data_IF_692769897070
#
_entry.id   IF_692769897070
#
_cell.length_a   1.000
_cell.length_b   1.000
_cell.length_c   1.000
_cell.angle_alpha   90.00
_cell.angle_beta   90.00
_cell.angle_gamma   90.00
#
_symmetry.space_group_name_H-M   'P 1'
#
loop_
_entity.id
_entity.type
_entity.pdbx_description
1 polymer ?
#
# COMPACT_ATOMS: atom_id res chain seq x y z
N UNK A 1 -6.87 -27.13 -16.03
CA UNK A 1 -6.05 -25.98 -15.41
C UNK A 1 -4.70 -26.06 -15.93
N UNK A 2 -4.00 -26.60 -16.42
CA UNK A 2 -2.45 -26.59 -16.78
C UNK A 2 -2.24 -26.43 -17.71
N UNK A 3 -3.12 -26.70 -18.95
CA UNK A 3 -3.19 -25.82 -20.21
C UNK A 3 -3.68 -24.59 -20.09
N UNK A 4 -4.73 -23.44 -19.00
CA UNK A 4 -4.92 -22.37 -19.37
C UNK A 4 -3.98 -22.01 -18.74
N UNK A 5 -3.11 -22.07 -17.44
CA UNK A 5 -2.05 -21.51 -16.97
C UNK A 5 -0.86 -21.24 -18.32
N UNK A 6 -0.79 -22.47 -18.94
CA UNK A 6 0.15 -22.38 -20.02
C UNK A 6 -0.21 -21.26 -21.14
N UNK A 7 -1.37 -21.25 -21.41
CA UNK A 7 -2.03 -20.20 -22.59
C UNK A 7 -1.88 -18.76 -21.94
N UNK A 8 -1.70 -18.38 -20.64
CA UNK A 8 -1.56 -17.12 -20.01
C UNK A 8 -0.18 -16.81 -19.62
N UNK A 9 0.53 -17.29 -20.35
CA UNK A 9 2.33 -17.53 -19.79
C UNK A 9 3.12 -18.07 -21.31
N UNK A 10 2.39 -18.01 -22.42
CA UNK A 10 3.15 -18.12 -23.61
C UNK A 10 3.52 -16.90 -24.00
N UNK A 11 3.10 -15.87 -24.41
CA UNK A 11 3.51 -14.58 -24.80
C UNK A 11 3.04 -13.51 -24.13
N UNK A 12 3.81 -12.18 -24.79
CA UNK A 12 3.68 -10.92 -23.97
C UNK A 12 2.39 -10.60 -24.07
N UNK A 13 1.88 -9.66 -23.00
CA UNK A 13 0.09 -9.53 -22.73
C UNK A 13 0.51 -7.95 -21.75
N UNK A 14 1.27 -7.30 -22.27
CA UNK A 14 1.22 -6.01 -21.79
C UNK A 14 0.04 -4.97 -22.00
N UNK A 15 -0.46 -3.74 -20.83
CA UNK A 15 -1.45 -2.89 -20.88
C UNK A 15 -1.44 -2.61 -22.08
N UNK A 16 -2.18 -2.47 -22.74
CA UNK A 16 -2.56 -1.85 -23.74
C UNK A 16 -2.16 -3.12 -25.68
N UNK A 17 -2.11 -3.66 -25.33
CA UNK A 17 -1.48 -4.70 -26.56
C UNK A 17 -2.10 -5.46 -26.98
N UNK A 18 -1.59 -6.33 -28.10
CA UNK A 18 -2.65 -7.17 -29.20
C UNK A 18 -2.78 -8.40 -28.06
N UNK A 19 -1.60 -8.99 -27.49
CA UNK A 19 -1.28 -10.07 -26.51
C UNK A 19 -2.78 -9.84 -25.37
N UNK A 20 -2.64 -8.82 -24.78
CA UNK A 20 -3.84 -8.44 -23.50
C UNK A 20 -4.95 -8.41 -24.28
N UNK A 21 -5.03 -7.89 -25.79
CA UNK A 21 -6.76 -8.51 -26.06
C UNK A 21 -6.73 -9.65 -26.23
N UNK A 22 -5.95 -10.59 -27.20
CA UNK A 22 -5.91 -12.16 -27.28
C UNK A 22 -6.23 -12.76 -26.15
N UNK A 23 -5.58 -12.40 -24.76
CA UNK A 23 -6.31 -13.08 -23.51
C UNK A 23 -7.11 -12.58 -23.13
N UNK A 24 -7.97 -11.43 -22.84
CA UNK A 24 -9.44 -10.58 -22.93
C UNK A 24 -10.18 -11.84 -23.75
N UNK A 25 -10.37 -11.55 -24.91
CA UNK A 25 -11.13 -12.64 -25.27
C UNK A 25 -11.10 -14.08 -25.32
N UNK A 26 -10.16 -14.74 -25.36
CA UNK A 26 -9.93 -15.98 -24.02
C UNK A 26 -10.91 -16.05 -22.89
N UNK A 27 -10.50 -15.19 -22.16
CA UNK A 27 -11.04 -14.93 -20.72
C UNK A 27 -12.86 -15.43 -21.14
N UNK A 28 -13.24 -13.46 -22.10
CA UNK A 28 -14.53 -13.76 -22.37
C UNK A 28 -14.97 -14.94 -22.66
N UNK A 29 -15.11 -15.48 -23.34
CA UNK A 29 -15.28 -16.76 -23.99
C UNK A 29 -15.59 -18.04 -23.39
N UNK A 30 -14.65 -18.15 -22.69
CA UNK A 30 -14.29 -19.45 -21.22
C UNK A 30 -15.78 -18.86 -20.34
N UNK A 31 -15.70 -17.49 -19.94
CA UNK A 31 -16.49 -17.26 -18.90
C UNK A 31 -18.32 -17.16 -19.69
N UNK A 32 -18.50 -16.77 -21.10
CA UNK A 32 -19.67 -17.67 -21.51
C UNK A 32 -19.60 -19.05 -21.65
N UNK A 33 -18.88 -19.78 -22.13
CA UNK A 33 -18.83 -21.14 -22.05
C UNK A 33 -19.14 -21.98 -20.42
N UNK A 34 -18.60 -20.97 -19.55
CA UNK A 34 -19.71 -21.66 -17.98
C UNK A 34 -20.75 -21.24 -17.80
N UNK A 35 -21.68 -20.26 -18.64
CA UNK A 35 -22.91 -19.79 -18.97
C UNK A 35 -23.19 -18.37 -17.87
N UNK A 36 -22.32 -17.85 -17.49
CA UNK A 36 -21.83 -16.37 -16.74
C UNK A 36 -22.58 -15.63 -18.02
N UNK A 37 -23.12 -14.67 -17.03
CA UNK A 37 -23.60 -13.42 -17.76
C UNK A 37 -22.25 -12.60 -17.99
N UNK A 38 -21.49 -12.54 -19.14
CA UNK A 38 -20.51 -11.48 -19.59
C UNK A 38 -20.23 -10.64 -20.26
N UNK A 39 -19.95 -9.52 -19.64
CA UNK A 39 -19.69 -8.12 -20.71
C UNK A 39 -18.24 -7.68 -20.59
N UNK A 40 -17.82 -6.67 -21.15
CA UNK A 40 -16.60 -5.96 -21.01
C UNK A 40 -17.00 -4.76 -21.03
N UNK A 41 -15.71 -4.02 -19.76
CA UNK A 41 -15.74 -2.47 -19.65
C UNK A 41 -14.39 -2.49 -20.14
N UNK A 42 -14.16 -0.78 -20.80
CA UNK A 42 -13.10 -0.35 -21.55
C UNK A 42 -12.88 1.09 -21.27
N UNK A 43 -11.22 1.12 -21.07
CA UNK A 43 -11.31 2.60 -20.14
C UNK A 43 -9.91 3.17 -21.41
N UNK A 44 -9.74 4.39 -21.79
CA UNK A 44 -8.58 5.29 -22.19
C UNK A 44 -7.96 5.68 -21.40
N UNK A 45 -7.20 5.07 -20.63
CA UNK A 45 -5.80 5.21 -19.97
C UNK A 45 -4.57 5.80 -20.77
N UNK A 46 -3.67 6.79 -19.95
CA UNK A 46 -2.52 7.25 -21.12
C UNK A 46 -1.48 6.46 -19.85
N UNK A 47 -1.14 5.13 -19.85
CA UNK A 47 -0.09 4.24 -20.08
C UNK A 47 1.13 5.12 -20.61
N UNK A 48 2.85 4.98 -19.45
CA UNK A 48 3.53 5.23 -20.61
C UNK A 48 4.52 3.89 -20.99
N UNK A 49 5.01 4.06 -22.18
CA UNK A 49 5.74 3.14 -22.62
C UNK A 49 7.46 3.24 -22.40
N UNK A 50 8.16 2.14 -23.40
CA UNK A 50 9.85 1.92 -23.25
C UNK A 50 10.13 3.49 -24.44
N UNK A 51 11.21 4.21 -23.94
CA UNK A 51 11.62 5.23 -25.24
C UNK A 51 11.62 4.19 -26.49
N UNK A 52 11.19 5.29 -27.68
CA UNK A 52 10.71 4.85 -28.73
C UNK A 52 11.94 4.97 -29.68
N UNK A 53 13.36 5.06 -29.16
CA UNK A 53 14.45 4.40 -29.74
C UNK A 53 15.89 4.54 -28.45
N UNK A 54 16.51 3.37 -28.46
CA UNK A 54 17.64 3.16 -27.51
C UNK A 54 16.84 2.52 -26.10
N UNK A 55 17.38 2.27 -25.30
CA UNK A 55 17.20 2.13 -23.96
C UNK A 55 16.90 3.28 -23.09
N UNK A 56 16.54 3.43 -21.68
CA UNK A 56 17.18 4.10 -20.82
C UNK A 56 18.53 3.39 -20.08
N UNK A 57 19.61 4.13 -19.52
CA UNK A 57 20.58 3.92 -19.04
C UNK A 57 20.94 4.51 -18.22
N UNK A 58 22.29 4.16 -17.14
CA UNK A 58 22.79 4.83 -15.92
C UNK A 58 24.42 4.79 -16.37
N UNK A 59 25.08 5.99 -16.14
CA UNK A 59 26.20 6.32 -16.48
C UNK A 59 27.38 6.37 -15.35
N UNK A 60 28.23 5.87 -14.91
CA UNK A 60 28.64 5.61 -14.03
C UNK A 60 29.74 5.60 -13.64
N UNK A 61 31.45 6.55 -13.58
CA UNK A 61 32.96 6.54 -13.82
C UNK A 61 33.25 6.09 -15.41
N UNK A 62 32.02 7.58 -16.60
CA UNK A 62 31.79 6.67 -17.56
C UNK A 62 31.79 5.01 -18.19
N UNK A 63 31.44 4.40 -17.76
CA UNK A 63 31.25 2.91 -17.96
C UNK A 63 29.31 3.28 -18.12
N UNK A 64 28.87 3.29 -19.19
CA UNK A 64 27.42 3.17 -19.29
C UNK A 64 27.11 1.78 -19.33
N UNK A 65 25.50 1.78 -18.83
CA UNK A 65 24.91 0.40 -18.36
C UNK A 65 23.30 0.64 -19.26
N UNK A 66 23.31 0.16 -20.34
CA UNK A 66 22.15 0.27 -20.48
C UNK A 66 21.39 -0.86 -19.98
N UNK A 67 19.49 -0.32 -19.65
CA UNK A 67 19.00 -0.95 -18.97
C UNK A 67 17.84 -1.09 -19.80
N UNK A 68 17.26 -2.28 -19.70
CA UNK A 68 16.07 -2.91 -20.20
C UNK A 68 14.75 -2.79 -19.88
N UNK A 69 14.88 -2.55 -18.16
CA UNK A 69 13.60 -2.37 -17.71
C UNK A 69 13.53 -0.75 -17.71
N UNK A 70 12.30 -0.11 -17.37
CA UNK A 70 11.92 1.22 -16.78
C UNK A 70 10.93 1.01 -15.92
N UNK A 71 10.78 2.60 -15.02
CA UNK A 71 10.01 2.75 -13.88
C UNK A 71 8.51 3.13 -14.82
N UNK A 72 7.41 3.12 -15.19
CA UNK A 72 6.53 3.74 -15.69
C UNK A 72 5.85 4.78 -14.79
N UNK A 73 5.60 5.66 -15.45
CA UNK A 73 4.92 7.35 -15.19
C UNK A 73 6.53 8.14 -14.44
N UNK A 74 7.60 7.59 -14.43
CA UNK A 74 8.76 8.16 -13.85
C UNK A 74 9.06 9.37 -14.88
N UNK A 75 9.95 10.83 -14.10
CA UNK A 75 10.01 11.81 -14.24
C UNK A 75 10.57 11.97 -15.69
N UNK A 76 10.55 12.27 -16.76
CA UNK A 76 11.43 12.68 -17.84
C UNK A 76 12.71 13.14 -17.67
N UNK A 77 13.78 12.92 -17.80
CA UNK A 77 14.98 13.93 -18.25
C UNK A 77 16.43 12.84 -17.73
N UNK A 78 17.47 13.66 -18.18
CA UNK A 78 18.75 13.18 -17.70
C UNK A 78 19.33 14.00 -16.59
N UNK A 79 19.65 13.28 -14.90
CA UNK A 79 20.01 14.33 -14.06
C UNK A 79 21.69 13.68 -13.63
N UNK A 80 22.64 14.24 -13.03
CA UNK A 80 23.61 13.89 -12.80
C UNK A 80 23.69 14.51 -11.38
N UNK A 81 23.99 14.07 -10.42
CA UNK A 81 24.74 14.04 -9.09
C UNK A 81 25.47 12.73 -8.27
N UNK A 82 25.77 12.92 -7.34
CA UNK A 82 26.44 12.03 -6.46
C UNK A 82 25.66 10.89 -5.77
N UNK A 83 25.92 9.44 -6.22
CA UNK A 83 25.21 8.46 -5.51
C UNK A 83 24.94 8.12 -3.89
N UNK A 84 23.63 8.07 -3.71
CA UNK A 84 23.52 7.73 -2.26
C UNK A 84 22.21 6.40 -1.72
N UNK A 85 23.31 5.25 -1.03
CA UNK A 85 22.46 4.15 -0.56
C UNK A 85 21.12 4.52 0.20
N UNK A 86 20.21 4.30 -0.05
CA UNK A 86 19.40 4.52 1.09
C UNK A 86 18.03 2.93 0.98
N UNK A 87 18.86 1.59 1.44
CA UNK A 87 18.39 0.79 1.73
C UNK A 87 16.81 0.47 1.04
N UNK A 88 15.96 0.37 1.48
CA UNK A 88 14.31 -0.08 0.83
C UNK A 88 13.96 1.22 0.69
N UNK A 89 14.38 2.71 0.87
CA UNK A 89 13.40 3.70 0.55
C UNK A 89 12.49 4.01 1.78
N UNK A 90 12.42 3.53 2.56
CA UNK A 90 10.95 3.52 3.90
C UNK A 90 11.25 5.27 4.51
N UNK A 91 10.31 5.48 5.04
CA UNK A 91 10.56 6.78 5.73
C UNK A 91 11.27 6.83 6.94
N UNK A 92 11.52 5.83 8.00
CA UNK A 92 12.42 5.01 8.65
C UNK A 92 14.16 5.39 7.87
N UNK A 93 14.21 4.96 6.74
CA UNK A 93 15.21 4.93 6.27
C UNK A 93 15.74 6.49 5.66
N UNK A 94 14.57 6.99 5.72
CA UNK A 94 15.19 8.56 5.51
C UNK A 94 15.63 9.28 6.52
N UNK A 95 14.52 8.60 7.78
CA UNK A 95 15.25 9.32 8.67
C UNK A 95 16.84 9.20 9.27
N UNK A 96 17.21 7.63 9.44
CA UNK A 96 18.42 7.14 9.58
C UNK A 96 19.12 8.07 9.15
N UNK A 97 19.58 8.34 7.60
CA UNK A 97 19.78 9.33 6.53
C UNK A 97 19.97 10.26 7.57
N UNK A 98 18.65 11.52 8.00
CA UNK A 98 18.66 12.57 8.77
C UNK A 98 19.48 12.66 10.19
N UNK A 99 19.21 11.53 10.74
CA UNK A 99 19.69 11.32 12.03
C UNK A 99 21.73 11.23 11.88
N UNK A 100 22.07 10.86 11.08
CA UNK A 100 23.82 10.69 10.18
C UNK A 100 23.96 11.86 9.87
N UNK A 101 23.16 13.00 9.46
CA UNK A 101 23.22 13.96 8.84
C UNK A 101 23.73 14.06 7.71
N UNK A 102 23.14 13.35 7.16
CA UNK A 102 23.39 12.94 5.54
C UNK A 102 22.08 12.86 4.75
N UNK A 103 22.29 14.32 4.20
CA UNK A 103 21.68 14.74 3.37
C UNK A 103 21.55 14.01 1.63
N UNK A 104 20.12 13.74 1.45
CA UNK A 104 19.96 12.97 -0.02
C UNK A 104 19.77 14.25 -0.88
N UNK A 105 19.70 15.10 -0.63
CA UNK A 105 19.44 17.05 -1.95
C UNK A 105 20.53 16.86 -2.58
N UNK A 106 19.84 16.80 -4.29
CA UNK A 106 21.04 17.24 -5.43
C UNK A 106 22.03 15.45 -5.48
N UNK A 107 21.16 14.42 -4.56
CA UNK A 107 22.40 13.18 -5.09
C UNK A 107 21.03 12.36 -5.37
N UNK A 108 21.60 11.19 -6.19
CA UNK A 108 20.96 9.95 -7.00
C UNK A 108 20.78 8.59 -5.98
N UNK A 109 19.42 8.85 -5.55
CA UNK A 109 19.31 7.65 -4.71
C UNK A 109 19.04 6.41 -4.72
N UNK A 110 19.73 5.41 -4.88
CA UNK A 110 19.74 4.31 -4.82
C UNK A 110 18.84 3.14 -3.57
N UNK A 111 17.48 2.55 -4.00
CA UNK A 111 16.97 1.53 -3.58
C UNK A 111 17.30 0.47 -3.86
N UNK A 112 16.42 -0.32 -2.70
CA UNK A 112 16.21 -2.01 -3.38
C UNK A 112 14.99 -1.89 -3.56
N UNK A 113 14.68 -3.10 -4.34
CA UNK A 113 13.33 -3.71 -4.62
C UNK A 113 12.68 -4.72 -3.03
N UNK A 114 11.37 -4.57 -3.26
CA UNK A 114 11.05 -5.11 -2.06
C UNK A 114 10.44 -4.19 -1.04
N UNK A 115 10.03 -4.57 0.93
CA UNK A 115 9.09 -3.60 1.53
C UNK A 115 8.27 -2.75 1.26
N UNK A 116 9.05 -1.48 0.54
CA UNK A 116 7.15 -0.90 -0.23
C UNK A 116 7.56 -0.87 -1.44
N UNK A 117 6.43 -0.85 -2.24
CA UNK A 117 6.19 -0.90 -3.69
C UNK A 117 7.37 0.17 -4.40
N UNK A 118 7.41 0.01 -5.59
CA UNK A 118 7.43 1.27 -6.52
C UNK A 118 6.77 2.79 -6.54
N UNK A 119 5.91 2.03 -6.41
CA UNK A 119 4.45 3.18 -6.47
C UNK A 119 5.08 4.06 -5.22
N UNK A 120 4.62 3.20 -4.09
CA UNK A 120 5.64 4.32 -2.52
C UNK A 120 6.98 4.80 -2.56
N UNK A 121 8.04 4.35 -3.34
CA UNK A 121 9.28 5.25 -4.09
C UNK A 121 8.83 6.47 -4.68
N UNK A 122 7.81 6.45 -5.59
CA UNK A 122 8.12 7.52 -6.83
C UNK A 122 6.62 7.75 -7.35
N UNK A 123 5.52 7.39 -7.12
CA UNK A 123 4.11 7.66 -7.30
C UNK A 123 3.23 7.41 -6.33
N UNK A 124 2.57 8.17 -5.59
CA UNK A 124 1.99 8.11 -4.38
C UNK A 124 0.21 8.11 -4.74
N UNK A 125 -0.27 6.88 -5.32
CA UNK A 125 -1.35 7.30 -6.07
C UNK A 125 -1.64 6.02 -6.32
N UNK A 126 -3.34 5.80 -6.70
CA UNK A 126 -3.65 4.26 -8.04
C UNK A 126 -4.53 4.74 -9.12
N UNK A 127 -4.75 3.98 -9.66
CA UNK A 127 -5.86 3.99 -11.02
C UNK A 127 -4.92 4.57 -12.05
N UNK A 128 -5.39 5.52 -12.75
CA UNK A 128 -5.04 6.27 -14.10
C UNK A 128 -4.14 7.66 -13.44
N UNK A 129 -3.20 8.07 -13.34
CA UNK A 129 -3.05 9.29 -12.61
C UNK A 129 -3.05 10.51 -13.41
N UNK A 130 -4.00 10.56 -14.39
CA UNK A 130 -4.33 11.69 -15.47
C UNK A 130 -6.01 12.33 -15.00
N UNK A 131 -6.57 11.37 -14.71
CA UNK A 131 -8.49 11.04 -13.82
C UNK A 131 -8.12 10.71 -12.18
N UNK A 132 -7.38 11.35 -11.00
CA UNK A 132 -7.63 10.77 -9.58
C UNK A 132 -8.71 11.06 -9.44
N UNK A 133 -9.21 9.66 -9.05
CA UNK A 133 -10.51 9.57 -7.98
C UNK A 133 -11.72 9.51 -8.84
N UNK A 134 -11.17 9.36 -10.77
CA UNK A 134 -12.64 9.31 -11.74
C UNK A 134 -12.30 8.08 -12.50
N UNK A 135 -13.06 8.02 -13.36
CA UNK A 135 -12.95 7.20 -14.72
C UNK A 135 -12.23 8.05 -15.38
N UNK A 136 -11.62 7.68 -16.35
CA UNK A 136 -10.39 7.55 -17.01
C UNK A 136 -11.53 7.51 -18.41
N UNK A 137 -11.38 9.52 -19.16
CA UNK A 137 -12.30 9.18 -20.75
C UNK A 137 -11.08 9.98 -21.81
N UNK A 138 -11.72 9.41 -22.96
CA UNK A 138 -11.13 9.80 -24.00
C UNK A 138 -10.53 11.17 -23.76
N UNK A 139 -9.40 11.40 -23.47
CA UNK A 139 -8.28 12.88 -23.88
C UNK A 139 -8.58 13.72 -24.18
N UNK A 140 -9.99 13.75 -25.50
CA UNK A 140 -10.16 14.97 -26.60
C UNK A 140 -11.71 16.10 -25.74
N UNK A 141 -12.29 14.75 -24.85
CA UNK A 141 -13.40 15.60 -24.06
C UNK A 141 -12.88 16.13 -22.69
N UNK A 142 -11.80 16.00 -21.93
CA UNK A 142 -11.34 16.55 -20.83
C UNK A 142 -9.89 16.88 -20.41
N UNK A 143 -9.63 17.80 -20.25
CA UNK A 143 -7.60 17.91 -20.14
C UNK A 143 -7.15 17.61 -19.03
N UNK A 144 -6.17 16.43 -19.04
CA UNK A 144 -5.54 16.07 -18.22
C UNK A 144 -4.95 16.13 -17.20
N UNK A 145 -5.58 15.84 -15.79
CA UNK A 145 -5.42 16.06 -14.53
C UNK A 145 -4.47 15.71 -14.01
N UNK A 146 -3.22 16.10 -13.96
CA UNK A 146 -2.53 15.74 -13.37
C UNK A 146 -1.86 15.05 -11.59
N UNK A 147 -2.39 13.85 -11.09
CA UNK A 147 -1.79 13.54 -9.78
C UNK A 147 -0.83 14.32 -9.10
N UNK A 148 -1.60 14.53 -8.02
CA UNK A 148 -0.41 14.85 -6.68
C UNK A 148 0.75 14.20 -6.88
N UNK A 149 0.55 12.72 -6.85
CA UNK A 149 1.35 11.91 -6.36
C UNK A 149 2.32 11.43 -7.83
N UNK A 150 2.23 12.04 -8.52
CA UNK A 150 2.78 11.88 -9.89
C UNK A 150 4.60 12.37 -9.50
N UNK A 151 5.70 11.24 -9.84
CA UNK A 151 6.88 12.10 -9.80
C UNK A 151 7.11 12.89 -10.84
N UNK A 152 8.08 13.66 -9.89
CA UNK A 152 9.16 15.17 -10.92
C UNK A 152 10.70 14.72 -11.20
N UNK A 153 10.74 13.62 -10.17
CA UNK A 153 12.07 13.13 -10.33
C UNK A 153 12.44 12.16 -11.13
N UNK A 154 13.28 11.89 -12.05
CA UNK A 154 13.67 10.37 -12.88
C UNK A 154 14.03 9.62 -11.77
N UNK A 155 13.84 8.23 -12.30
CA UNK A 155 13.91 7.48 -11.62
C UNK A 155 13.54 5.74 -12.74
N UNK A 156 14.74 4.78 -12.38
CA UNK A 156 14.98 3.73 -13.22
C UNK A 156 15.43 2.73 -12.50
N UNK A 157 14.70 1.60 -12.85
CA UNK A 157 15.17 0.22 -12.61
C UNK A 157 16.03 0.10 -12.68
N UNK A 158 17.55 -0.84 -12.13
CA UNK A 158 18.54 -1.12 -12.61
C UNK A 158 18.87 -2.81 -12.48
N UNK A 159 19.53 -3.33 -13.02
CA UNK A 159 19.37 -5.06 -12.43
C UNK A 159 20.78 -4.94 -11.80
N UNK A 160 20.82 -6.13 -11.21
CA UNK A 160 21.56 -6.50 -9.95
C UNK A 160 22.71 -6.50 -10.03
N UNK A 161 23.64 -6.98 -11.62
CA UNK A 161 25.13 -6.63 -12.32
C UNK A 161 25.01 -5.29 -12.30
N UNK A 162 24.25 -4.24 -12.95
CA UNK A 162 24.64 -2.96 -12.77
C UNK A 162 24.54 -2.01 -11.34
N UNK A 163 23.50 -2.55 -10.03
CA UNK A 163 23.78 -2.25 -8.89
C UNK A 163 25.43 -2.46 -8.54
N UNK A 164 26.09 -3.77 -8.61
CA UNK A 164 26.81 -3.81 -7.92
C UNK A 164 27.99 -3.63 -8.71
N UNK A 165 28.39 -3.23 -10.03
CA UNK A 165 28.88 -2.35 -10.59
C UNK A 165 29.55 -0.54 -10.24
N UNK A 166 27.84 -0.49 -9.25
CA UNK A 166 27.95 1.06 -8.92
C UNK A 166 28.62 0.70 -7.43
N UNK A 167 27.44 0.00 -6.82
CA UNK A 167 28.23 -0.22 -5.55
C UNK A 167 29.43 -0.41 -4.97
N UNK A 168 29.98 -1.55 -5.81
CA UNK A 168 31.56 -1.76 -5.68
C UNK A 168 32.43 -0.73 -5.92
N UNK A 169 31.84 -0.24 -6.13
CA UNK A 169 32.65 1.36 -6.87
C UNK A 169 32.19 2.60 -5.59
N UNK A 170 31.31 2.18 -4.90
CA UNK A 170 30.92 3.16 -4.02
C UNK A 170 31.65 3.31 -2.83
N UNK A 171 32.01 4.46 -2.28
CA UNK A 171 32.88 5.29 -0.82
C UNK A 171 31.89 5.81 0.50
N UNK A 172 32.04 6.75 1.15
CA UNK A 172 31.21 7.62 1.82
C UNK A 172 31.77 7.39 3.51
N UNK A 173 30.29 6.73 4.30
CA UNK A 173 30.26 6.32 5.64
C UNK A 173 29.32 5.20 5.76
N UNK A 174 29.28 3.86 6.42
CA UNK A 174 28.71 3.03 6.92
C UNK A 174 27.51 2.90 7.10
N UNK A 175 26.33 2.29 6.29
CA UNK A 175 25.03 2.39 6.49
C UNK A 175 24.71 1.78 7.44
N UNK A 176 23.52 2.63 8.35
CA UNK A 176 22.64 2.07 9.41
C UNK A 176 22.76 0.38 10.09
N UNK A 177 22.98 0.13 10.37
CA UNK A 177 22.67 -1.47 11.39
C UNK A 177 21.92 -2.38 10.38
N UNK A 178 22.07 -3.65 9.64
CA UNK A 178 21.29 -4.21 9.02
C UNK A 178 21.13 -4.00 6.92
N UNK A 179 21.73 -2.70 7.17
CA UNK A 179 21.36 -1.99 5.70
C UNK A 179 22.72 -3.14 4.41
N UNK A 180 23.85 -3.45 5.43
CA UNK A 180 24.70 -3.73 4.95
C UNK A 180 24.68 -5.67 4.35
N UNK A 181 23.55 -6.25 4.45
CA UNK A 181 23.16 -7.66 3.71
C UNK A 181 22.50 -7.59 2.52
N UNK A 182 22.88 -7.20 1.68
CA UNK A 182 22.14 -8.02 0.46
C UNK A 182 23.10 -8.56 -0.35
N UNK A 183 22.50 -9.76 -1.10
CA UNK A 183 22.50 -10.76 -2.06
C UNK A 183 23.30 -10.26 -3.45
N UNK A 184 23.79 -9.26 -4.10
CA UNK A 184 25.11 -8.99 -4.62
C UNK A 184 26.47 -9.90 -4.42
N UNK A 185 27.07 -10.41 -5.35
CA UNK A 185 28.55 -10.95 -5.33
C UNK A 185 29.44 -10.02 -5.49
N UNK A 186 30.61 -9.72 -4.82
CA UNK A 186 31.92 -9.42 -4.51
C UNK A 186 31.01 -8.18 -4.33
N UNK A 187 30.33 -7.62 -3.58
CA UNK A 187 30.07 -6.22 -3.43
C UNK A 187 29.89 -5.89 -2.24
N UNK A 188 30.66 -4.87 -1.63
CA UNK A 188 30.84 -4.69 -0.14
C UNK A 188 30.12 -3.51 0.48
N UNK A 189 29.01 -4.10 0.96
CA UNK A 189 27.50 -2.67 0.66
C UNK A 189 27.93 -1.78 2.18
N UNK A 190 28.39 -0.45 1.24
CA UNK A 190 29.12 0.67 1.88
C UNK A 190 27.66 2.08 1.82
N UNK A 191 27.66 2.87 2.59
CA UNK A 191 27.97 4.03 2.50
C UNK A 191 29.21 4.61 2.36
N UNK A 192 30.17 4.16 3.19
CA UNK A 192 31.65 4.02 3.31
C UNK A 192 31.81 2.92 4.77
N UNK A 193 32.38 3.79 5.25
CA UNK A 193 32.90 3.23 7.19
C UNK A 193 32.87 3.95 8.51
N UNK A 194 32.88 3.11 9.31
CA UNK A 194 33.01 1.56 9.72
C UNK A 194 31.92 0.85 10.74
N UNK A 195 31.43 -0.49 10.64
CA UNK A 195 30.03 -0.89 11.16
C UNK A 195 30.65 -2.45 11.46
N UNK A 196 29.34 -3.17 12.62
CA UNK A 196 28.97 -4.36 12.59
C UNK A 196 28.16 -4.60 12.10
N UNK A 197 27.32 -5.68 12.91
CA UNK A 197 26.45 -6.95 12.23
C UNK A 197 25.16 -7.40 13.11
N UNK A 198 24.28 -7.86 12.46
CA UNK A 198 23.19 -8.83 13.14
C UNK A 198 21.94 -9.11 12.01
N UNK A 199 20.75 -9.64 12.02
CA UNK A 199 19.65 -10.10 11.33
C UNK A 199 18.02 -9.60 11.57
N UNK A 200 17.36 -9.71 10.75
CA UNK A 200 17.05 -11.21 10.26
C UNK A 200 16.01 -11.07 8.61
N UNK A 201 15.25 -11.91 7.61
CA UNK A 201 14.81 -11.92 6.29
C UNK A 201 14.03 -12.80 5.74
N UNK A 202 12.53 -12.77 5.09
CA UNK A 202 11.98 -13.30 4.44
C UNK A 202 12.43 -13.33 2.93
N UNK A 203 12.18 -14.60 2.26
CA UNK A 203 12.87 -14.68 0.90
C UNK A 203 11.21 -14.15 -0.35
N UNK A 204 11.34 -12.88 -0.71
CA UNK A 204 10.73 -12.51 -2.01
C UNK A 204 10.77 -13.53 -2.74
N UNK A 205 9.72 -13.56 -4.21
CA UNK A 205 9.59 -14.14 -5.04
C UNK A 205 10.44 -13.47 -6.02
N UNK A 206 12.09 -13.96 -6.54
CA UNK A 206 12.98 -13.13 -7.08
C UNK A 206 12.92 -13.11 -8.44
N UNK A 207 11.99 -13.36 -9.30
CA UNK A 207 11.88 -13.15 -10.62
C UNK A 207 10.66 -11.99 -10.74
N UNK A 208 9.74 -12.11 -9.53
CA UNK A 208 8.52 -10.61 -9.49
C UNK A 208 9.23 -9.56 -10.71
N UNK A 209 8.51 -9.23 -11.39
CA UNK A 209 8.42 -7.76 -12.21
C UNK A 209 9.86 -7.88 -13.17
N UNK A 210 10.33 -9.42 -13.50
CA UNK A 210 11.43 -9.39 -14.37
C UNK A 210 10.78 -10.35 -15.55
N UNK A 211 11.24 -10.01 -16.73
CA UNK A 211 11.33 -11.45 -17.97
C UNK A 211 11.76 -12.84 -17.54
N UNK A 212 12.10 -13.23 -16.27
CA UNK A 212 12.35 -14.17 -15.72
C UNK A 212 11.17 -14.81 -15.16
N UNK A 213 10.01 -14.31 -15.20
CA UNK A 213 8.79 -14.25 -14.36
C UNK A 213 8.01 -15.36 -15.10
N UNK A 214 8.26 -17.09 -15.17
CA UNK A 214 7.67 -17.85 -16.29
C UNK A 214 7.23 -18.61 -15.70
N UNK A 215 6.55 -19.52 -15.93
CA UNK A 215 5.82 -20.55 -15.55
C UNK A 215 6.89 -22.13 -15.01
N UNK A 216 8.05 -22.24 -15.94
CA UNK A 216 9.09 -22.92 -15.87
C UNK A 216 9.52 -22.39 -14.40
N UNK A 217 10.02 -21.36 -13.97
CA UNK A 217 10.42 -20.41 -13.09
C UNK A 217 9.87 -20.40 -11.90
N UNK A 218 8.27 -20.32 -12.07
CA UNK A 218 7.30 -20.33 -10.91
C UNK A 218 7.90 -21.87 -10.40
N UNK A 219 7.57 -22.96 -11.29
CA UNK A 219 7.21 -24.46 -10.94
C UNK A 219 8.40 -24.84 -10.05
N UNK A 220 9.68 -24.59 -10.55
CA UNK A 220 10.75 -24.49 -9.95
C UNK A 220 10.82 -24.33 -8.23
N UNK A 221 10.63 -23.11 -8.12
CA UNK A 221 10.67 -22.21 -6.84
C UNK A 221 9.40 -22.69 -6.17
N UNK A 222 8.28 -23.34 -6.46
CA UNK A 222 7.18 -24.06 -5.89
C UNK A 222 7.76 -25.59 -5.33
N UNK A 223 8.66 -26.03 -5.72
CA UNK A 223 9.59 -27.21 -5.70
C UNK A 223 8.96 -27.80 -6.12
N UNK A 224 8.32 -27.80 -7.65
CA UNK A 224 7.25 -28.80 -8.76
C UNK A 224 6.27 -29.34 -7.86
N UNK A 225 5.43 -27.99 -6.86
CA UNK A 225 4.31 -28.65 -6.71
C UNK A 225 3.13 -27.50 -7.11
N UNK A 226 3.29 -26.70 -7.43
CA UNK A 226 2.78 -25.40 -8.85
C UNK A 226 1.01 -26.16 -8.67
N UNK A 227 0.78 -27.05 -8.87
CA UNK A 227 -0.71 -28.06 -9.27
C UNK A 227 -1.16 -27.45 -8.05
N UNK A 228 -0.87 -28.14 -6.78
CA UNK A 228 -1.41 -28.65 -5.62
C UNK A 228 -1.38 -26.88 -4.98
N UNK A 229 -0.61 -26.13 -5.12
CA UNK A 229 -0.65 -24.66 -4.33
C UNK A 229 -1.82 -24.31 -4.82
N UNK A 230 -1.85 -23.91 -6.51
CA UNK A 230 -2.84 -23.12 -7.35
C UNK A 230 -3.74 -24.09 -6.81
N UNK A 231 -4.64 -25.23 -7.20
CA UNK A 231 -5.82 -25.76 -6.55
C UNK A 231 -6.36 -25.49 -5.14
N UNK A 232 -5.10 -25.33 -4.01
CA UNK A 232 -5.95 -25.31 -3.01
C UNK A 232 -5.91 -23.80 -2.86
N UNK A 233 -5.24 -22.88 -3.75
CA UNK A 233 -5.66 -20.99 -3.70
C UNK A 233 -7.01 -21.13 -4.00
N UNK A 234 -7.29 -22.07 -5.44
CA UNK A 234 -8.45 -21.63 -5.93
C UNK A 234 -9.78 -22.40 -5.05
N UNK A 235 -9.39 -23.68 -4.42
CA UNK A 235 -10.18 -23.99 -3.66
C UNK A 235 -10.48 -23.03 -2.46
N UNK A 236 -9.53 -22.45 -1.54
CA UNK A 236 -9.86 -21.32 -0.54
C UNK A 236 -10.62 -19.96 -1.48
N UNK A 237 -10.18 -19.61 -2.41
CA UNK A 237 -11.23 -18.52 -3.28
C UNK A 237 -12.74 -18.93 -3.24
N UNK A 238 -12.33 -19.85 -4.06
CA UNK A 238 -13.60 -20.30 -4.03
C UNK A 238 -15.37 -20.68 -2.60
N UNK A 239 -14.25 -21.18 -1.99
CA UNK A 239 -15.14 -21.05 -0.52
C UNK A 239 -15.19 -19.91 0.42
N UNK A 240 -14.32 -19.08 -0.22
CA UNK A 240 -14.26 -17.42 0.26
C UNK A 240 -16.13 -17.12 -0.43
N UNK A 241 -15.57 -16.92 -1.71
CA UNK A 241 -16.63 -16.20 -2.36
C UNK A 241 -18.15 -17.20 -2.35
N UNK A 242 -18.31 -18.23 -1.83
CA UNK A 242 -19.30 -19.37 -1.48
C UNK A 242 -19.89 -18.74 -0.35
N UNK A 243 -19.29 -18.52 0.88
CA UNK A 243 -19.60 -18.04 1.83
C UNK A 243 -19.95 -16.50 1.92
N UNK A 244 -19.41 -15.81 1.12
CA UNK A 244 -20.03 -14.55 0.89
C UNK A 244 -21.29 -13.94 0.15
N UNK A 245 -21.74 -15.26 -0.81
CA UNK A 245 -22.98 -15.22 -1.41
C UNK A 245 -24.13 -16.12 -0.83
N UNK A 246 -24.05 -17.33 -0.35
CA UNK A 246 -24.66 -18.14 -0.28
C UNK A 246 -25.46 -18.13 0.98
N UNK A 247 -24.51 -17.50 2.16
CA UNK A 247 -25.17 -17.53 3.68
C UNK A 247 -25.87 -16.06 3.86
N UNK A 248 -27.35 -16.02 4.54
CA UNK A 248 -28.64 -15.28 4.76
C UNK A 248 -28.08 -14.07 5.36
N UNK A 249 -26.32 -14.90 6.19
CA UNK A 249 -26.01 -13.65 6.97
C UNK A 249 -24.50 -13.25 6.80
N UNK A 250 -23.69 -12.42 6.27
CA UNK A 250 -22.56 -12.64 6.13
C UNK A 250 -21.67 -12.67 7.44
N UNK A 251 -20.84 -13.57 7.19
CA UNK A 251 -19.83 -14.23 7.99
C UNK A 251 -18.36 -12.68 8.37
N UNK A 252 -18.71 -12.11 8.31
CA UNK A 252 -17.52 -10.69 8.06
C UNK A 252 -17.81 -10.15 9.93
N UNK A 253 -17.00 -10.62 10.98
CA UNK A 253 -16.41 -10.21 12.19
C UNK A 253 -16.31 -8.91 12.71
N UNK A 254 -17.41 -8.43 12.75
CA UNK A 254 -17.15 -6.71 13.02
C UNK A 254 -16.54 -6.13 14.23
N UNK A 255 -16.76 -7.39 15.14
CA UNK A 255 -15.94 -7.20 16.52
C UNK A 255 -14.19 -7.35 16.06
N UNK A 256 -13.78 -8.40 15.67
CA UNK A 256 -12.30 -7.84 14.99
C UNK A 256 -11.79 -6.70 14.75
N UNK A 257 -12.80 -5.12 14.31
CA UNK A 257 -12.23 -4.38 14.45
C UNK A 257 -12.17 -3.36 15.84
N UNK A 258 -12.79 -4.04 16.27
CA UNK A 258 -12.80 -2.92 18.07
C UNK A 258 -11.45 -3.19 18.70
N UNK A 259 -10.74 -4.93 18.66
CA UNK A 259 -10.11 -5.34 18.93
C UNK A 259 -7.93 -4.03 17.99
N UNK A 260 -8.43 -4.29 16.98
CA UNK A 260 -7.67 -3.55 16.25
C UNK A 260 -7.52 -1.92 16.52
N UNK A 261 -8.48 -1.05 16.63
CA UNK A 261 -8.89 -0.15 17.18
C UNK A 261 -8.77 0.46 18.50
N UNK A 262 -9.43 -0.65 19.22
CA UNK A 262 -8.46 -1.03 21.05
C UNK A 262 -6.66 -0.72 20.95
N UNK A 263 -6.14 -1.43 20.62
CA UNK A 263 -4.54 -1.49 20.33
C UNK A 263 -4.24 -0.63 19.74
N UNK A 264 -4.65 -0.06 19.12
CA UNK A 264 -4.33 1.43 18.30
C UNK A 264 -4.41 2.89 19.30
N UNK A 265 -5.57 2.94 19.85
CA UNK A 265 -6.05 4.16 20.88
C UNK A 265 -5.14 3.88 22.51
N UNK A 266 -4.96 2.63 22.70
CA UNK A 266 -3.74 2.20 24.19
C UNK A 266 -2.60 2.71 23.89
N UNK A 267 -2.22 2.21 22.20
CA UNK A 267 -0.70 3.28 21.71
C UNK A 267 -0.44 4.49 21.79
N UNK A 268 -1.90 4.87 20.97
CA UNK A 268 -1.31 6.45 21.29
C UNK A 268 -1.82 7.04 22.86
N UNK A 269 -2.30 6.34 23.37
CA UNK A 269 -2.49 7.08 24.70
C UNK A 269 -1.40 7.15 25.56
N UNK A 270 -0.54 6.31 25.79
CA UNK A 270 0.74 5.77 25.80
C UNK A 270 1.80 6.86 25.71
N UNK A 271 1.50 7.20 24.04
CA UNK A 271 2.90 8.33 23.63
C UNK A 271 2.09 9.82 24.38
N UNK A 272 0.87 9.88 24.17
CA UNK A 272 0.54 10.76 24.38
C UNK A 272 0.48 11.31 26.06
N UNK A 273 0.77 10.53 26.66
CA UNK A 273 0.59 10.43 28.36
C UNK A 273 2.23 10.70 28.24
N UNK A 274 3.28 10.19 27.75
CA UNK A 274 4.85 10.16 27.63
C UNK A 274 5.01 11.30 27.11
N UNK A 275 4.43 12.03 26.25
CA UNK A 275 4.91 13.48 25.72
C UNK A 275 4.69 14.67 26.41
N UNK A 276 3.17 14.52 26.98
CA UNK A 276 2.81 15.26 28.22
C UNK A 276 3.52 15.53 29.69
N UNK A 277 4.36 14.08 30.29
CA UNK A 277 4.83 14.45 31.17
C UNK A 277 6.22 15.05 30.67
N UNK A 278 6.87 14.62 29.51
CA UNK A 278 7.76 15.68 29.43
C UNK A 278 7.67 17.36 28.74
N UNK A 279 6.68 17.66 28.93
CA UNK A 279 5.96 18.85 28.61
C UNK A 279 6.42 19.03 27.13
N UNK A 280 6.12 17.76 25.91
CA UNK A 280 7.10 18.19 24.37
C UNK A 280 5.32 18.55 23.70
N UNK A 281 3.87 18.33 24.10
CA UNK A 281 2.79 18.67 23.82
C UNK A 281 2.20 18.95 24.88
N UNK A 282 1.04 19.66 24.44
CA UNK A 282 0.43 20.21 25.51
C UNK A 282 -0.77 19.38 26.76
N UNK A 283 -1.22 19.66 27.49
CA UNK A 283 -1.52 18.74 28.76
C UNK A 283 -3.05 19.33 28.23
N UNK A 284 -4.04 20.06 27.81
CA UNK A 284 -5.29 20.28 27.08
C UNK A 284 -5.56 19.52 25.83
N UNK A 285 -3.69 18.87 25.53
CA UNK A 285 -4.49 17.29 24.27
C UNK A 285 -5.32 16.39 24.89
N UNK A 286 -6.48 16.28 25.37
CA UNK A 286 -7.17 15.21 25.99
C UNK A 286 -8.07 13.91 25.47
N UNK A 287 -7.28 12.63 25.53
CA UNK A 287 -7.69 11.36 24.66
C UNK A 287 -9.00 11.05 25.30
N UNK A 288 -10.10 11.77 25.88
CA UNK A 288 -11.49 11.67 26.15
C UNK A 288 -12.44 11.45 25.01
N UNK A 289 -12.34 12.11 24.15
CA UNK A 289 -13.21 12.07 22.56
C UNK A 289 -12.70 10.64 22.17
N UNK A 290 -11.49 10.61 22.11
CA UNK A 290 -10.95 9.51 21.20
C UNK A 290 -11.26 8.00 22.12
N UNK A 291 -11.17 7.89 22.71
CA UNK A 291 -11.38 6.60 24.33
C UNK A 291 -13.00 6.39 24.49
N UNK A 292 -14.08 7.59 24.14
CA UNK A 292 -15.30 7.37 23.83
C UNK A 292 -15.42 6.50 22.87
N UNK A 293 -15.24 7.40 21.57
CA UNK A 293 -15.08 6.96 20.53
C UNK A 293 -15.07 5.05 20.08
N UNK A 294 -13.94 4.75 20.85
CA UNK A 294 -13.50 3.68 20.51
C UNK A 294 -14.09 2.89 21.56
N UNK A 295 -14.90 3.28 22.41
CA UNK A 295 -15.73 2.10 23.67
C UNK A 295 -17.02 2.45 22.77
N UNK A 296 -17.66 3.61 21.93
CA UNK A 296 -18.94 3.54 20.82
C UNK A 296 -18.97 2.55 19.97
N UNK A 297 -17.93 2.59 19.31
CA UNK A 297 -17.47 1.38 18.57
C UNK A 297 -17.58 -0.24 19.09
N UNK A 298 -16.96 -0.02 20.18
CA UNK A 298 -17.18 -1.60 20.55
C UNK A 298 -18.45 -2.07 21.32
N UNK A 299 -19.14 -1.00 21.40
CA UNK A 299 -20.50 -1.39 22.09
C UNK A 299 -21.41 -1.67 20.84
N UNK A 300 -21.27 -0.86 19.78
CA UNK A 300 -22.06 -0.81 18.60
C UNK A 300 -21.33 -2.51 18.35
N UNK A 301 -20.44 -2.57 18.00
CA UNK A 301 -19.84 -4.24 16.92
C UNK A 301 -20.46 -5.34 17.71
N UNK A 302 -19.81 -5.17 19.30
CA UNK A 302 -20.66 -5.80 20.06
C UNK A 302 -21.98 -6.24 19.75
N UNK A 303 -23.19 -5.28 20.05
CA UNK A 303 -24.73 -5.53 19.76
C UNK A 303 -24.91 -5.72 18.59
N UNK A 304 -24.38 -5.37 17.10
CA UNK A 304 -24.34 -6.28 15.83
C UNK A 304 -24.13 -8.08 16.01
N UNK A 305 -22.99 -8.51 16.71
CA UNK A 305 -22.62 -9.66 16.56
C UNK A 305 -23.61 -10.46 17.59
N UNK A 306 -24.39 -10.03 18.91
CA UNK A 306 -25.65 -10.41 19.54
C UNK A 306 -26.87 -10.32 18.49
N UNK A 307 -27.02 -9.44 17.81
CA UNK A 307 -28.23 -9.24 16.96
C UNK A 307 -28.13 -10.39 16.08
N UNK A 308 -27.00 -10.65 15.41
CA UNK A 308 -26.88 -11.33 13.97
C UNK A 308 -26.94 -12.86 14.72
N UNK A 309 -26.39 -13.19 15.94
CA UNK A 309 -26.84 -14.26 16.68
C UNK A 309 -28.01 -15.12 17.19
N UNK A 310 -28.41 -13.90 17.18
CA UNK A 310 -30.07 -14.22 17.71
C UNK A 310 -30.86 -13.52 16.52
N UNK A 311 -31.06 -13.61 15.60
CA UNK A 311 -31.56 -13.26 14.13
C UNK A 311 -32.29 -14.17 13.38
N UNK A 312 -34.16 -14.75 13.26
CA UNK A 312 -34.51 -15.52 12.56
C UNK A 312 -34.01 -15.14 11.03
N UNK A 313 -33.32 -16.50 10.97
CA UNK A 313 -33.22 -16.29 9.35
C UNK A 313 -34.19 -16.40 8.27
N UNK A 314 -35.25 -16.63 8.65
CA UNK A 314 -36.64 -16.44 7.82
C UNK A 314 -36.85 -15.19 7.59
N UNK A 315 -36.35 -14.39 7.78
CA UNK A 315 -36.85 -12.95 7.83
C UNK A 315 -35.72 -12.56 6.69
N UNK A 316 -35.87 -12.10 5.88
CA UNK A 316 -34.84 -11.60 5.21
C UNK A 316 -35.20 -9.76 4.73
N UNK A 317 -35.70 -9.25 5.66
CA UNK A 317 -35.63 -7.87 6.06
C UNK A 317 -34.72 -7.63 7.26
N UNK A 318 -34.74 -8.75 8.13
CA UNK A 318 -34.11 -8.04 9.68
C UNK A 318 -32.08 -9.37 9.07
N UNK A 319 -32.22 -9.93 7.99
CA UNK A 319 -31.15 -10.25 7.21
C UNK A 319 -30.62 -9.28 6.83
N UNK A 320 -31.22 -8.85 5.84
CA UNK A 320 -30.92 -7.73 4.85
C UNK A 320 -30.41 -6.23 6.04
N UNK A 321 -31.25 -5.86 7.00
CA UNK A 321 -30.34 -4.87 7.80
C UNK A 321 -29.47 -5.25 8.28
N UNK A 322 -29.30 -6.12 8.95
CA UNK A 322 -27.96 -6.87 9.76
C UNK A 322 -26.55 -7.00 8.46
N UNK A 323 -26.49 -6.97 7.25
CA UNK A 323 -25.50 -7.16 5.93
C UNK A 323 -25.25 -5.78 5.51
N UNK A 324 -26.45 -5.04 5.46
CA UNK A 324 -26.33 -3.85 5.44
C UNK A 324 -25.10 -2.87 6.47
N UNK A 325 -25.34 -3.19 7.70
CA UNK A 325 -24.67 -2.54 8.82
C UNK A 325 -23.27 -3.23 8.79
N UNK A 326 -23.38 -4.60 7.83
CA UNK A 326 -21.94 -5.37 8.35
C UNK A 326 -21.30 -4.78 6.96
N UNK A 327 -21.98 -4.76 5.72
CA UNK A 327 -20.88 -3.92 4.77
C UNK A 327 -20.67 -2.28 5.02
N UNK A 328 -21.46 -2.02 5.69
CA UNK A 328 -20.99 -0.84 6.62
C UNK A 328 -20.08 -0.42 7.11
N UNK A 329 -19.47 -1.24 7.62
CA UNK A 329 -18.40 -0.93 8.64
C UNK A 329 -16.70 -0.30 7.99
N UNK A 330 -16.55 -1.47 6.70
CA UNK A 330 -15.47 -0.80 6.07
C UNK A 330 -15.45 0.62 5.02
N UNK A 331 -16.33 0.47 4.56
CA UNK A 331 -16.47 1.84 3.91
C UNK A 331 -16.71 3.30 5.01
N UNK A 332 -17.29 2.66 6.37
CA UNK A 332 -17.71 4.22 7.40
C UNK A 332 -16.26 4.46 8.09
N UNK A 333 -14.85 3.38 7.84
CA UNK A 333 -13.70 3.90 8.49
C UNK A 333 -12.71 4.18 7.09
N UNK A 334 -13.37 4.62 5.81
CA UNK A 334 -12.63 5.63 5.35
C UNK A 334 -13.23 7.08 5.76
N UNK A 335 -12.00 7.76 5.84
CA UNK A 335 -12.38 9.26 6.28
C UNK A 335 -13.03 10.07 4.91
N UNK A 336 -14.41 10.47 5.81
CA UNK A 336 -14.72 11.05 4.91
C UNK A 336 -13.81 12.79 4.60
N UNK A 337 -13.61 12.92 5.99
CA UNK A 337 -12.89 14.47 5.78
C UNK A 337 -11.58 14.80 4.66
N UNK A 338 -11.14 13.90 3.38
CA UNK A 338 -10.02 13.84 2.92
C UNK A 338 -10.82 13.99 1.12
N UNK A 339 -10.42 14.34 0.37
CA UNK A 339 -10.58 13.86 -0.53
C UNK A 339 -10.33 13.03 -1.54
N UNK A 340 -11.30 12.07 -1.99
CA UNK A 340 -10.91 10.52 -2.98
C UNK A 340 -9.63 11.20 -4.17
N UNK A 341 -9.73 12.48 -4.34
CA UNK A 341 -8.68 12.99 -5.71
C UNK A 341 -7.29 13.19 -4.86
N UNK A 342 -7.20 13.76 -3.85
CA UNK A 342 -5.75 14.31 -3.32
C UNK A 342 -5.61 13.30 -2.27
N UNK A 343 -6.38 12.29 -1.65
CA UNK A 343 -5.29 11.29 -0.83
C UNK A 343 -6.67 9.91 -1.11
N UNK A 344 -6.19 9.06 -2.06
CA UNK A 344 -7.31 7.77 -2.64
C UNK A 344 -7.41 7.13 -1.66
N UNK A 345 -6.45 6.28 -0.63
CA UNK A 345 -6.33 5.92 0.07
C UNK A 345 -7.00 6.27 1.64
N UNK A 346 -8.15 6.39 1.80
CA UNK A 346 -8.96 6.98 2.60
C UNK A 346 -9.21 6.08 3.79
N UNK A 347 -8.73 4.89 4.15
CA UNK A 347 -9.08 4.11 4.87
C UNK A 347 -8.10 4.37 6.38
N UNK A 348 -8.48 4.64 7.57
CA UNK A 348 -7.90 5.21 9.09
C UNK A 348 -6.80 4.49 9.39
N UNK A 349 -7.09 3.24 8.88
CA UNK A 349 -6.04 1.94 9.49
C UNK A 349 -4.95 1.26 8.70
N UNK A 350 -6.00 1.41 7.31
CA UNK A 350 -5.06 0.55 6.24
C UNK A 350 -4.83 1.81 5.14
N UNK A 351 -4.62 2.87 5.07
CA UNK A 351 -4.65 3.62 4.16
C UNK A 351 -3.32 4.13 3.96
N UNK A 352 -3.54 5.43 3.31
CA UNK A 352 -2.30 6.29 3.58
C UNK A 352 -2.37 7.80 3.18
N UNK A 353 -1.87 8.58 3.96
CA UNK A 353 -2.11 10.34 4.14
C UNK A 353 -2.18 10.31 5.66
N UNK A 354 -2.20 11.74 6.21
CA UNK A 354 -2.21 12.52 6.96
C UNK A 354 -3.06 12.02 8.08
N UNK A 355 -4.52 11.77 7.71
CA UNK A 355 -5.76 10.72 8.11
C UNK A 355 -5.64 10.04 8.98
N UNK A 356 -4.36 9.02 8.37
CA UNK A 356 -4.55 7.48 9.38
C UNK A 356 -3.73 7.43 10.53
N UNK A 357 -4.30 6.61 11.12
CA UNK A 357 -3.42 6.46 12.45
C UNK A 357 -2.32 6.28 12.25
N UNK A 358 -1.59 5.35 11.49
CA UNK A 358 -0.26 5.37 11.27
C UNK A 358 0.56 6.31 11.23
N UNK A 359 -0.11 7.86 10.42
CA UNK A 359 0.18 8.70 10.75
C UNK A 359 0.41 9.43 11.85
N UNK A 360 -0.72 9.65 12.57
CA UNK A 360 -0.85 9.87 13.69
C UNK A 360 0.45 9.30 14.98
N UNK A 361 0.63 7.95 14.97
CA UNK A 361 1.65 7.34 15.59
C UNK A 361 3.11 7.57 15.01
N UNK A 362 3.05 7.54 13.04
CA UNK A 362 4.48 8.52 12.81
C UNK A 362 4.87 10.10 13.78
N UNK A 363 3.78 10.83 13.72
CA UNK A 363 3.74 12.17 14.28
C UNK A 363 4.62 12.21 15.52
N UNK A 364 3.90 11.30 16.67
CA UNK A 364 3.78 11.19 17.90
C UNK A 364 5.23 10.92 18.00
N UNK A 365 5.96 9.56 17.64
CA UNK A 365 7.13 9.43 17.25
C UNK A 365 8.28 10.53 16.86
N UNK A 366 8.03 11.29 16.30
CA UNK A 366 8.80 12.48 15.50
C UNK A 366 9.08 13.96 16.84
N UNK A 367 7.73 13.83 17.07
CA UNK A 367 7.76 14.59 18.79
C UNK A 367 8.60 14.41 19.83
N UNK A 368 8.68 12.94 20.26
CA UNK A 368 9.53 12.41 21.08
C UNK A 368 11.03 12.28 20.61
N UNK A 369 11.28 12.15 18.97
CA UNK A 369 12.32 12.57 18.75
C UNK A 369 12.83 13.38 18.66
N UNK A 370 12.06 14.33 18.85
CA UNK A 370 12.91 15.91 19.03
C UNK A 370 12.73 16.75 17.58
N UNK A 371 12.10 16.35 16.19
CA UNK A 371 12.33 16.37 15.09
C UNK A 371 11.19 18.23 15.40
N UNK A 372 12.67 19.64 15.04
CA UNK A 372 12.15 20.72 14.73
C UNK A 372 10.99 20.50 13.77
N UNK A 373 10.21 19.98 13.01
CA UNK A 373 9.33 19.79 12.10
C UNK A 373 7.66 19.62 12.61
N UNK A 374 8.02 19.35 13.52
CA UNK A 374 6.76 18.53 14.34
C UNK A 374 5.37 19.60 14.72
N UNK A 375 4.53 19.57 13.33
CA UNK A 375 3.13 20.76 13.66
C UNK A 375 2.12 20.21 14.94
N UNK A 376 2.19 21.06 16.05
CA UNK A 376 1.20 20.53 16.65
C UNK A 376 -0.54 20.97 16.50
N UNK A 377 -0.26 21.78 15.39
CA UNK A 377 -2.10 22.02 14.84
C UNK A 377 -2.22 20.30 13.94
N UNK A 378 -1.45 20.01 13.14
CA UNK A 378 -1.61 19.00 12.44
C UNK A 378 -1.72 17.93 13.34
N UNK A 379 -0.90 17.73 14.25
CA UNK A 379 -1.40 16.66 15.81
C UNK A 379 -2.73 16.64 16.05
N UNK A 380 -3.65 17.69 16.36
CA UNK A 380 -4.58 18.31 16.84
C UNK A 380 -5.47 17.48 15.72
N UNK A 381 -4.96 18.18 14.37
CA UNK A 381 -6.38 17.62 12.97
C UNK A 381 -5.99 16.26 13.27
N UNK A 382 -5.22 15.28 12.81
CA UNK A 382 -5.15 13.83 12.93
C UNK A 382 -5.88 13.07 14.03
N UNK A 383 -5.80 13.66 15.23
CA UNK A 383 -6.26 13.22 16.29
C UNK A 383 -8.05 12.96 16.55
N UNK A 384 -8.57 14.60 16.04
CA UNK A 384 -9.92 14.85 15.64
C UNK A 384 -10.20 13.86 14.45
N UNK A 385 -9.70 14.05 13.50
CA UNK A 385 -9.70 13.09 12.15
C UNK A 385 -10.29 11.96 12.99
N UNK A 386 -9.11 11.20 12.99
CA UNK A 386 -9.48 9.58 13.72
C UNK A 386 -10.69 9.83 14.90
N UNK A 387 -10.70 10.39 15.64
CA UNK A 387 -11.81 10.28 16.74
C UNK A 387 -13.14 10.59 15.98
N UNK A 388 -13.40 11.40 14.92
CA UNK A 388 -14.84 11.67 14.71
C UNK A 388 -15.13 10.65 13.41
N UNK A 389 -13.96 9.93 12.86
CA UNK A 389 -14.07 8.87 11.99
C UNK A 389 -14.84 7.63 12.62
N UNK A 390 -14.03 7.24 13.24
CA UNK A 390 -14.68 6.42 14.59
C UNK A 390 -15.45 6.60 15.13
N UNK A 391 -15.50 7.46 15.76
CA UNK A 391 -17.28 7.57 16.55
C UNK A 391 -18.58 7.98 14.94
N UNK A 392 -18.54 8.38 13.92
CA UNK A 392 -19.15 7.88 13.02
C UNK A 392 -19.21 6.78 12.50
N UNK A 393 -18.66 5.82 12.18
CA UNK A 393 -18.38 4.53 11.91
C UNK A 393 -19.02 3.56 13.27
N UNK A 394 -19.16 4.00 14.36
CA UNK A 394 -19.51 3.52 15.62
C UNK A 394 -21.60 4.15 15.93
N UNK A 395 -21.71 5.09 15.05
CA UNK A 395 -23.42 5.54 14.70
C UNK A 395 -23.80 4.93 13.93
N UNK A 396 -22.88 4.79 12.55
CA UNK A 396 -23.62 4.30 11.52
C UNK A 396 -23.93 2.78 11.95
N UNK A 397 -23.08 1.93 12.73
CA UNK A 397 -22.74 0.51 13.40
C UNK A 397 -24.12 -0.31 14.09
N UNK A 398 -24.41 1.47 15.01
CA UNK A 398 -25.46 1.35 16.12
C UNK A 398 -27.03 0.89 15.48
N UNK A 399 -26.83 1.88 13.88
CA UNK A 399 -27.96 2.07 13.56
C UNK A 399 -28.95 2.55 13.65
N UNK A 400 -30.01 2.74 14.67
CA UNK A 400 -30.97 3.63 15.73
C UNK A 400 -30.17 4.77 16.39
N UNK A 401 -30.30 6.10 15.77
CA UNK A 401 -29.90 7.29 16.23
C UNK A 401 -30.04 7.67 17.65
N UNK A 402 -31.13 7.31 18.36
CA UNK A 402 -31.70 7.31 19.31
C UNK A 402 -31.43 6.06 20.49
N UNK A 403 -30.75 5.01 19.91
CA UNK A 403 -29.80 3.92 20.95
C UNK A 403 -28.91 4.78 21.30
N UNK A 404 -27.99 5.72 20.93
CA UNK A 404 -26.79 5.84 21.63
C UNK A 404 -26.86 6.89 22.97
N UNK A 405 -26.26 7.06 23.83
CA UNK A 405 -26.10 7.52 25.18
C UNK A 405 -24.98 8.55 24.77
N UNK A 406 -25.66 10.17 23.93
CA UNK A 406 -25.39 10.75 23.19
C UNK A 406 -24.81 12.07 24.88
N UNK A 407 -24.40 11.75 25.87
CA UNK A 407 -23.62 12.84 26.63
C UNK A 407 -21.99 13.16 25.94
N UNK A 408 -22.38 13.85 24.75
CA UNK A 408 -21.64 14.38 24.05
C UNK A 408 -21.30 15.71 24.88
#
# INVERSE_FOLDING_TARGET
>A
FILFLSELSSDSHQAGSVGEDVISENIFRRFSEFGLSTWRDEFFVKVQDHPKGGTNGVTFYGTKFDESGYLAYSGNGSVEGAVLYCYYGQVSDFRNLQDLKVSPKGKIVLVRAGKISFAEKVHLGCGDPYTPGFPSFNHIQFPAVKSSGLPSIPAQTIRASTAAAIMGKMGGLDPPHGWGKGGLRNVTYKLGGENDVVQNGTGEYPFFGTMLDTRKNLDVKTSQNLLVLVKTAGEIAGQMALRLVHDHLLRLNVENYSNIIRAQVAQINKEVYSLQMSNRIPKTLEMQWLMSAMGSYSRASRRLTMLNQNSDLQDSEQCRIINDRIMGVEKDLLSPYVSPRESPFRHILLGSGSHTVGALLSHLAAIKEGSASADINLLKNQFALTTWTIQSCANALAGNVWEMDNQI
#
